data_IF_564551445540
#
_entry.id   IF_564551445540
#
_cell.length_a   1.000
_cell.length_b   1.000
_cell.length_c   1.000
_cell.angle_alpha   90.00
_cell.angle_beta   90.00
_cell.angle_gamma   90.00
#
_symmetry.space_group_name_H-M   'P 1'
#
loop_
_entity.id
_entity.type
_entity.pdbx_description
1 polymer ?
#
# COMPACT_ATOMS: atom_id res chain seq x y z
N UNK A 1 8.70 -8.32 22.94
CA UNK A 1 8.76 -7.91 21.41
C UNK A 1 7.39 -8.41 20.94
N UNK A 2 6.71 -7.25 20.51
CA UNK A 2 5.72 -7.51 19.14
C UNK A 2 6.73 -8.36 17.95
N UNK A 3 6.00 -9.10 17.42
CA UNK A 3 6.19 -10.26 16.11
C UNK A 3 6.39 -9.32 15.02
N UNK A 4 5.66 -8.32 14.54
CA UNK A 4 6.19 -7.56 13.79
C UNK A 4 7.49 -7.01 14.04
N UNK A 5 7.92 -6.49 14.79
CA UNK A 5 9.43 -5.59 15.67
C UNK A 5 10.25 -7.23 15.03
N UNK A 6 9.96 -8.81 15.41
CA UNK A 6 11.17 -9.76 15.23
C UNK A 6 11.16 -9.43 13.69
N UNK A 7 10.07 -9.39 12.88
CA UNK A 7 9.88 -9.90 11.53
C UNK A 7 10.88 -8.69 10.88
N UNK A 8 10.76 -7.40 11.57
CA UNK A 8 11.51 -5.93 10.60
C UNK A 8 12.91 -6.19 10.78
N UNK A 9 13.64 -6.97 11.77
CA UNK A 9 14.70 -7.33 11.96
C UNK A 9 15.36 -8.72 11.86
N UNK A 10 14.65 -9.30 11.09
CA UNK A 10 15.14 -10.47 10.69
C UNK A 10 15.84 -10.42 9.69
N UNK A 11 16.86 -10.77 9.28
CA UNK A 11 18.40 -10.68 8.10
C UNK A 11 17.02 -11.71 6.55
N UNK A 12 17.01 -12.31 6.75
CA UNK A 12 15.71 -12.80 6.01
C UNK A 12 15.15 -11.80 4.98
N UNK A 13 14.27 -11.38 6.02
CA UNK A 13 13.09 -10.30 5.30
C UNK A 13 14.12 -9.38 4.76
N UNK A 14 15.02 -8.73 5.67
CA UNK A 14 16.02 -7.64 4.92
C UNK A 14 16.40 -7.70 3.85
N UNK A 15 17.15 -9.37 3.59
CA UNK A 15 17.96 -9.74 2.22
C UNK A 15 16.55 -9.74 1.09
N UNK A 16 15.38 -10.26 1.44
CA UNK A 16 14.70 -10.51 0.37
C UNK A 16 14.35 -9.02 -0.28
N UNK A 17 14.24 -8.02 0.08
CA UNK A 17 13.99 -6.97 0.06
C UNK A 17 15.14 -5.93 -1.01
N UNK A 18 16.10 -6.12 -0.25
CA UNK A 18 17.54 -6.05 -0.87
C UNK A 18 17.08 -7.12 -2.71
N UNK A 19 16.86 -8.05 -2.26
CA UNK A 19 16.43 -8.69 -3.41
C UNK A 19 16.12 -8.25 -4.72
N UNK A 20 14.56 -7.29 -4.18
CA UNK A 20 13.37 -6.95 -4.77
C UNK A 20 14.20 -5.87 -5.20
N UNK A 21 15.05 -4.73 -4.75
CA UNK A 21 15.66 -3.35 -5.16
C UNK A 21 16.45 -3.31 -6.25
N UNK A 22 17.64 -4.81 -6.13
CA UNK A 22 18.56 -5.14 -7.30
C UNK A 22 17.86 -5.40 -8.25
N UNK A 23 16.83 -6.33 -8.36
CA UNK A 23 15.85 -6.71 -9.37
C UNK A 23 15.36 -5.62 -10.01
N UNK A 24 14.82 -4.47 -9.24
CA UNK A 24 14.19 -3.36 -10.11
C UNK A 24 15.04 -2.27 -10.81
N UNK A 25 16.24 -2.52 -10.04
CA UNK A 25 17.23 -1.69 -10.85
C UNK A 25 17.64 -2.03 -11.92
N UNK A 26 18.12 -3.51 -11.91
CA UNK A 26 18.34 -4.26 -13.23
C UNK A 26 17.56 -3.95 -14.35
N UNK A 27 16.11 -4.57 -14.15
CA UNK A 27 14.92 -4.29 -15.19
C UNK A 27 14.51 -3.27 -15.18
N UNK A 28 15.08 -2.23 -14.51
CA UNK A 28 14.19 -0.66 -15.04
C UNK A 28 12.83 -0.17 -14.48
N UNK A 29 12.82 -0.94 -12.79
CA UNK A 29 11.29 -0.50 -12.22
C UNK A 29 11.15 0.75 -12.66
N UNK A 30 9.59 1.25 -12.41
CA UNK A 30 9.30 2.20 -11.82
C UNK A 30 8.89 2.92 -10.87
N UNK A 31 8.69 1.69 -10.06
CA UNK A 31 8.86 2.62 -8.51
C UNK A 31 9.80 1.24 -7.46
N UNK A 32 10.17 1.98 -6.97
CA UNK A 32 10.97 0.91 -5.62
C UNK A 32 9.57 0.00 -4.59
N UNK A 33 10.01 -1.11 -4.65
CA UNK A 33 9.12 -1.80 -3.35
C UNK A 33 10.28 -2.58 -2.87
N UNK A 34 10.96 -1.58 -1.64
CA UNK A 34 11.71 -1.83 -0.68
C UNK A 34 11.71 -1.74 0.45
N UNK A 35 12.42 -1.95 1.45
CA UNK A 35 11.63 -2.23 2.81
C UNK A 35 11.29 -0.91 3.22
N UNK A 36 11.72 0.13 2.82
CA UNK A 36 11.11 1.20 3.26
C UNK A 36 9.72 1.95 2.62
N UNK A 37 9.30 1.21 1.67
CA UNK A 37 7.67 1.28 1.29
C UNK A 37 7.28 0.45 1.56
N UNK A 38 7.45 -0.50 2.54
CA UNK A 38 6.57 -1.63 3.19
C UNK A 38 6.68 -1.38 4.41
N UNK A 39 7.37 -0.90 5.20
CA UNK A 39 7.38 -0.38 6.61
C UNK A 39 6.47 1.54 6.35
N UNK A 40 6.71 1.88 5.55
CA UNK A 40 5.60 3.00 5.12
C UNK A 40 4.18 2.66 5.16
N UNK A 41 3.86 1.39 4.57
CA UNK A 41 2.61 0.62 4.32
C UNK A 41 2.27 0.18 5.86
N UNK A 42 3.40 -0.37 6.76
CA UNK A 42 2.80 -0.80 7.78
C UNK A 42 2.31 0.38 8.83
N UNK A 43 2.97 1.33 8.64
CA UNK A 43 2.92 2.62 9.68
C UNK A 43 1.25 3.18 9.18
N UNK A 44 0.92 3.64 7.95
CA UNK A 44 -0.34 3.95 7.59
C UNK A 44 -1.54 2.81 7.86
N UNK A 45 -1.26 1.57 7.42
CA UNK A 45 -2.02 0.63 8.45
C UNK A 45 -2.26 0.54 9.80
N UNK A 46 -1.39 0.96 10.69
CA UNK A 46 -1.73 0.71 11.93
C UNK A 46 -2.26 2.44 12.37
N UNK A 47 -2.23 3.46 11.75
CA UNK A 47 -2.69 4.52 11.87
C UNK A 47 -4.36 4.18 11.42
N UNK A 48 -4.58 3.83 10.70
CA UNK A 48 -5.59 3.73 9.79
C UNK A 48 -6.67 2.89 11.18
N UNK A 49 -6.27 1.73 11.49
CA UNK A 49 -7.21 0.72 12.06
C UNK A 49 -6.81 1.33 13.77
N UNK A 50 -5.90 2.23 14.08
CA UNK A 50 -6.30 2.61 15.46
C UNK A 50 -7.23 3.95 15.35
N UNK A 51 -7.29 4.64 14.14
CA UNK A 51 -8.56 5.75 14.16
C UNK A 51 -9.68 4.75 13.79
N UNK A 52 -9.98 3.98 13.81
CA UNK A 52 -11.14 3.15 13.77
C UNK A 52 -11.33 1.83 14.94
N UNK A 53 -10.61 1.97 15.80
CA UNK A 53 -11.28 1.60 17.23
C UNK A 53 -10.64 -0.31 16.91
N UNK A 54 -10.10 -0.63 16.02
CA UNK A 54 -9.60 -1.71 15.73
C UNK A 54 -8.83 -2.03 16.92
N UNK A 55 -9.23 -3.54 17.49
CA UNK A 55 -8.15 -4.21 18.49
C UNK A 55 -6.48 -4.63 18.22
N UNK A 56 -5.44 -4.21 19.35
CA UNK A 56 -4.15 -4.56 18.73
C UNK A 56 -3.86 -5.88 17.97
N UNK A 57 -4.94 -7.08 18.09
CA UNK A 57 -4.33 -8.19 17.32
C UNK A 57 -4.45 -7.74 15.73
N UNK A 58 -5.32 -7.24 15.58
CA UNK A 58 -5.88 -7.11 14.33
C UNK A 58 -4.69 -6.49 13.52
N UNK A 59 -4.64 -5.48 14.46
CA UNK A 59 -3.44 -4.22 13.98
C UNK A 59 -1.95 -5.05 13.62
N UNK A 60 -1.69 -5.57 14.69
CA UNK A 60 -0.32 -6.65 14.37
C UNK A 60 -0.56 -7.49 13.35
N UNK A 61 -1.44 -8.10 13.08
CA UNK A 61 -1.57 -9.02 12.03
C UNK A 61 -1.42 -8.25 10.67
N UNK A 62 -1.99 -7.01 10.81
CA UNK A 62 -2.06 -6.22 9.58
C UNK A 62 -0.62 -5.68 9.02
N UNK A 63 0.00 -5.35 10.27
CA UNK A 63 1.36 -4.48 10.03
C UNK A 63 2.08 -5.50 9.60
N UNK A 64 1.83 -6.99 10.10
CA UNK A 64 2.94 -8.25 9.33
C UNK A 64 2.37 -8.65 8.04
N UNK A 65 1.30 -8.83 7.72
CA UNK A 65 0.83 -8.59 6.28
C UNK A 65 1.58 -7.85 5.18
N UNK A 66 1.26 -6.13 5.95
CA UNK A 66 2.25 -5.27 5.04
C UNK A 66 3.71 -5.11 4.90
N UNK A 67 4.18 -6.11 6.20
CA UNK A 67 6.04 -6.00 5.48
C UNK A 67 6.34 -6.99 5.10
N UNK A 68 5.18 -8.24 4.75
CA UNK A 68 5.29 -9.28 4.08
C UNK A 68 4.68 -9.56 2.86
N UNK A 69 4.19 -8.65 2.13
CA UNK A 69 2.87 -8.51 0.87
C UNK A 69 3.72 -8.37 -0.34
N UNK A 70 5.26 -7.77 -0.27
CA UNK A 70 6.11 -7.50 -1.44
C UNK A 70 7.60 -8.24 -1.59
N UNK A 71 7.08 -9.29 -0.54
CA UNK A 71 8.78 -10.09 -0.52
C UNK A 71 8.83 -10.88 -1.72
N UNK A 72 7.62 -11.48 -2.64
CA UNK A 72 7.73 -11.77 -4.31
C UNK A 72 8.00 -11.33 -5.16
N UNK A 73 8.08 -9.41 -4.98
CA UNK A 73 8.43 -8.74 -6.22
C UNK A 73 10.16 -8.93 -6.34
N UNK A 74 10.83 -9.64 -5.60
CA UNK A 74 12.23 -10.00 -6.24
C UNK A 74 12.55 -10.37 -7.62
N UNK A 75 11.46 -11.33 -7.95
CA UNK A 75 11.05 -11.86 -9.77
C UNK A 75 10.16 -10.91 -10.61
N UNK A 76 10.09 -9.89 -10.03
CA UNK A 76 9.02 -8.55 -11.15
C UNK A 76 8.09 -8.39 -10.70
N UNK A 77 6.76 -8.20 -11.30
CA UNK A 77 5.59 -8.03 -10.74
C UNK A 77 4.15 -8.55 -11.21
N UNK A 78 4.87 -9.55 -12.10
CA UNK A 78 3.57 -10.33 -12.49
C UNK A 78 3.84 -11.59 -11.24
N UNK A 79 2.56 -11.86 -11.05
CA UNK A 79 2.16 -12.73 -9.88
C UNK A 79 2.59 -12.82 -8.64
N UNK A 80 3.70 -10.97 -8.38
CA UNK A 80 4.10 -11.02 -7.01
C UNK A 80 3.15 -11.20 -5.62
N UNK A 81 1.99 -10.94 -5.77
CA UNK A 81 1.36 -11.25 -4.56
C UNK A 81 1.34 -12.58 -4.14
N UNK A 82 1.27 -13.59 -4.98
CA UNK A 82 1.02 -14.90 -5.18
C UNK A 82 2.41 -15.15 -4.49
N UNK A 83 3.07 -15.30 -5.16
CA UNK A 83 4.99 -15.38 -4.68
C UNK A 83 4.93 -15.00 -2.99
N UNK A 84 4.08 -13.55 -2.95
CA UNK A 84 4.67 -13.22 -1.75
C UNK A 84 3.96 -14.06 -0.42
N UNK A 85 2.52 -14.49 -0.96
CA UNK A 85 1.80 -15.25 -0.27
C UNK A 85 2.48 -16.55 0.24
N UNK A 86 3.45 -17.18 -1.00
CA UNK A 86 4.31 -18.61 -0.59
C UNK A 86 5.03 -18.35 0.09
N UNK A 87 6.38 -17.41 -0.11
CA UNK A 87 7.22 -17.19 0.74
C UNK A 87 6.64 -16.76 2.23
N UNK A 88 6.00 -16.00 2.66
CA UNK A 88 5.06 -15.30 3.33
C UNK A 88 4.95 -16.88 4.80
N UNK A 89 3.76 -17.94 3.93
CA UNK A 89 3.33 -19.03 4.34
C UNK A 89 4.48 -19.61 4.61
N UNK A 90 5.59 -20.38 4.05
CA UNK A 90 6.83 -20.95 4.58
C UNK A 90 7.45 -20.37 5.72
N UNK A 91 7.35 -19.11 5.23
CA UNK A 91 8.43 -18.10 6.30
C UNK A 91 7.71 -18.57 8.12
N UNK A 92 6.13 -18.04 8.12
CA UNK A 92 5.89 -17.83 9.44
C UNK A 92 5.70 -19.68 9.88
N UNK A 93 5.17 -20.63 8.87
CA UNK A 93 5.52 -21.81 9.43
C UNK A 93 6.71 -22.44 10.09
N UNK A 94 7.49 -21.93 9.25
CA UNK A 94 9.63 -22.11 9.99
C UNK A 94 9.39 -21.60 11.21
N UNK A 95 9.02 -20.37 10.98
CA UNK A 95 9.60 -19.46 11.99
C UNK A 95 8.64 -19.62 13.29
N UNK A 96 7.03 -20.15 13.45
CA UNK A 96 6.62 -20.86 14.37
C UNK A 96 6.01 -19.60 15.31
N UNK A 97 5.74 -18.60 14.65
CA UNK A 97 5.12 -17.22 15.89
C UNK A 97 3.51 -17.76 16.08
N UNK A 98 3.65 -17.20 17.22
CA UNK A 98 2.66 -17.57 17.93
C UNK A 98 1.20 -16.47 17.44
N UNK A 99 0.85 -16.58 15.68
CA UNK A 99 -0.18 -15.66 15.23
C UNK A 99 -1.90 -16.18 15.44
N UNK A 100 -2.37 -15.78 15.67
CA UNK A 100 -3.84 -16.04 16.15
C UNK A 100 -4.72 -15.59 14.29
N UNK A 101 -4.99 -16.05 13.66
CA UNK A 101 -5.52 -15.94 12.08
C UNK A 101 -4.80 -15.86 11.14
N UNK A 102 -3.68 -16.85 11.23
CA UNK A 102 -2.31 -16.54 10.38
C UNK A 102 -2.84 -16.86 8.85
N UNK A 103 -4.23 -17.38 8.82
CA UNK A 103 -5.15 -17.50 7.09
C UNK A 103 -5.29 -15.97 7.05
N UNK A 104 -5.63 -15.01 7.76
CA UNK A 104 -6.25 -13.91 7.20
C UNK A 104 -4.87 -12.89 6.77
N UNK A 105 -3.86 -13.12 7.43
CA UNK A 105 -2.78 -12.91 7.04
C UNK A 105 -2.11 -12.75 5.94
N UNK A 106 -1.98 -14.19 5.74
CA UNK A 106 -1.93 -15.01 3.96
C UNK A 106 -2.94 -14.59 2.80
N UNK A 107 -3.68 -14.75 3.40
CA UNK A 107 -4.94 -14.53 2.34
C UNK A 107 -5.04 -12.56 1.68
N UNK A 108 -4.84 -12.08 2.58
CA UNK A 108 -4.12 -10.23 2.41
C UNK A 108 -3.42 -9.97 1.68
N UNK A 109 -2.26 -10.94 1.88
CA UNK A 109 -1.13 -10.87 1.22
C UNK A 109 -0.90 -11.15 0.08
N UNK A 110 -1.91 -12.44 -0.51
CA UNK A 110 -2.33 -12.89 -1.61
C UNK A 110 -3.12 -12.08 -2.59
N UNK A 111 -4.33 -11.25 -2.18
CA UNK A 111 -5.20 -10.78 -2.91
C UNK A 111 -4.89 -8.93 -2.83
N UNK A 112 -3.56 -8.75 -2.05
CA UNK A 112 -3.48 -6.98 -2.06
C UNK A 112 -3.12 -6.15 -3.85
N UNK A 113 -2.84 -7.35 -4.69
CA UNK A 113 -2.36 -6.03 -6.11
C UNK A 113 -4.07 -6.17 -6.72
N UNK A 114 -4.79 -6.74 -6.67
CA UNK A 114 -5.48 -6.99 -7.72
C UNK A 114 -7.11 -6.87 -7.11
N UNK A 115 -7.24 -7.56 -5.72
CA UNK A 115 -8.86 -7.37 -5.77
C UNK A 115 -9.55 -6.59 -4.28
N UNK A 116 -9.90 -5.69 -5.02
CA UNK A 116 -10.90 -4.43 -4.20
C UNK A 116 -11.89 -5.24 -3.85
N UNK A 117 -12.31 -6.29 -4.47
CA UNK A 117 -14.20 -6.87 -3.53
C UNK A 117 -13.58 -8.03 -2.42
N UNK A 118 -13.28 -7.29 -1.28
CA UNK A 118 -12.89 -8.14 -0.62
C UNK A 118 -13.40 -7.85 0.75
N UNK A 119 -14.14 -8.71 1.26
CA UNK A 119 -14.44 -8.50 2.78
C UNK A 119 -13.55 -8.19 3.95
N UNK A 120 -12.52 -8.62 3.43
CA UNK A 120 -11.51 -8.20 4.51
C UNK A 120 -11.07 -6.85 5.01
N UNK A 121 -11.21 -6.84 6.39
CA UNK A 121 -10.56 -4.93 6.64
C UNK A 121 -9.39 -4.99 6.55
N UNK A 122 -8.40 -5.94 6.82
CA UNK A 122 -7.00 -5.72 6.76
C UNK A 122 -7.06 -6.32 5.81
N UNK A 123 -6.92 -6.97 4.67
CA UNK A 123 -6.84 -6.57 3.33
C UNK A 123 -6.92 -5.79 2.68
N UNK A 124 -8.39 -4.78 3.01
CA UNK A 124 -8.86 -3.81 2.15
C UNK A 124 -7.82 -2.53 2.92
N UNK A 125 -6.78 -2.64 4.26
CA UNK A 125 -6.49 -1.53 4.82
C UNK A 125 -5.08 -1.33 4.25
N UNK A 126 -4.54 -2.96 3.82
CA UNK A 126 -3.07 -2.80 3.06
C UNK A 126 -3.18 -2.40 1.86
N UNK A 127 -4.04 -2.69 1.06
CA UNK A 127 -4.71 -2.62 -0.09
C UNK A 127 -4.24 -0.93 -0.51
N UNK A 128 -5.36 -0.16 0.62
CA UNK A 128 -5.24 1.27 0.63
C UNK A 128 -3.92 1.86 0.57
N UNK A 129 -3.15 1.41 1.62
CA UNK A 129 -2.26 1.81 2.40
C UNK A 129 -0.89 1.41 1.38
N UNK A 130 -1.22 0.62 0.57
CA UNK A 130 -0.28 0.46 -0.52
C UNK A 130 -0.24 1.49 -2.20
N UNK A 131 -1.35 1.72 -2.11
CA UNK A 131 -1.76 2.03 -3.16
C UNK A 131 -0.96 3.93 -2.75
N UNK A 132 -1.73 4.53 -1.54
CA UNK A 132 -1.34 5.90 -1.03
C UNK A 132 0.28 5.57 -1.25
N UNK A 133 1.11 4.81 -0.88
CA UNK A 133 2.30 4.68 -0.89
C UNK A 133 3.23 5.12 -2.00
N UNK A 134 3.04 6.40 -2.93
CA UNK A 134 3.08 6.95 -4.32
C UNK A 134 3.74 8.46 -4.33
N UNK A 135 4.48 8.87 -3.04
CA UNK A 135 5.87 9.78 -2.61
C UNK A 135 6.65 9.94 -3.59
N UNK A 136 7.45 10.65 -4.03
CA UNK A 136 8.47 11.03 -4.66
C UNK A 136 9.88 10.53 -4.97
N UNK A 137 10.17 10.22 -3.52
CA UNK A 137 10.99 8.83 -3.49
C UNK A 137 10.61 7.70 -3.62
N UNK A 138 9.68 7.44 -3.82
CA UNK A 138 9.18 5.90 -4.58
C UNK A 138 9.67 5.61 -6.25
N UNK A 139 9.65 6.99 -6.86
CA UNK A 139 9.72 6.70 -8.00
C UNK A 139 11.02 6.65 -8.91
N UNK A 140 11.24 5.76 -9.68
CA UNK A 140 12.28 5.55 -9.98
C UNK A 140 12.97 6.65 -11.05
N UNK A 141 14.06 6.69 -11.71
CA UNK A 141 14.39 7.43 -12.74
C UNK A 141 13.85 7.03 -14.19
N UNK A 142 13.65 5.71 -14.30
CA UNK A 142 13.04 5.36 -15.38
C UNK A 142 11.35 5.61 -15.14
N UNK A 143 11.10 5.61 -14.04
CA UNK A 143 9.12 5.93 -14.10
C UNK A 143 8.88 7.44 -14.04
N UNK A 144 9.63 8.26 -13.48
CA UNK A 144 9.85 9.48 -13.99
C UNK A 144 9.69 10.28 -15.63
N UNK A 145 10.51 8.94 -16.18
CA UNK A 145 9.89 9.41 -17.91
C UNK A 145 8.59 8.78 -18.70
N UNK A 146 7.84 7.80 -17.43
CA UNK A 146 6.75 7.12 -17.86
C UNK A 146 5.33 8.38 -17.88
N UNK A 147 4.84 8.68 -18.78
CA UNK A 147 3.69 9.79 -19.10
C UNK A 147 2.42 8.91 -18.09
N UNK A 148 2.42 10.12 -17.13
CA UNK A 148 0.96 9.87 -16.17
C UNK A 148 1.90 8.88 -14.53
N UNK A 149 2.69 8.32 -14.58
CA UNK A 149 3.39 8.29 -13.55
C UNK A 149 4.47 9.45 -13.28
N UNK A 150 4.60 9.52 -14.04
CA UNK A 150 6.11 10.83 -13.57
C UNK A 150 5.29 11.92 -12.60
N UNK A 151 4.15 12.01 -12.38
CA UNK A 151 3.19 13.13 -11.84
C UNK A 151 3.62 12.66 -10.44
N UNK A 152 3.90 11.74 -10.17
CA UNK A 152 3.98 11.25 -8.53
C UNK A 152 5.24 11.97 -8.12
N UNK A 153 6.14 12.27 -9.19
CA UNK A 153 7.30 12.73 -9.19
C UNK A 153 7.04 14.20 -7.80
N UNK A 154 5.99 14.97 -7.94
CA UNK A 154 6.07 16.19 -7.51
C UNK A 154 4.60 15.56 -6.20
N UNK A 155 4.78 14.78 -5.62
CA UNK A 155 3.87 14.07 -4.53
C UNK A 155 5.13 14.15 -3.37
N UNK A 156 4.85 15.44 -2.60
CA UNK A 156 6.17 15.40 -1.30
C UNK A 156 5.53 14.79 0.02
N UNK A 157 3.79 14.68 0.39
CA UNK A 157 3.54 13.80 1.07
C UNK A 157 1.95 13.58 0.73
N UNK A 158 1.53 12.70 1.49
CA UNK A 158 0.11 12.31 1.08
C UNK A 158 -0.26 11.94 3.01
N UNK A 159 -1.19 12.70 3.29
CA UNK A 159 -1.54 12.61 4.91
C UNK A 159 -3.46 11.89 4.51
N UNK A 160 -3.47 11.17 5.63
CA UNK A 160 -4.70 10.11 6.46
C UNK A 160 -5.34 10.36 7.16
N UNK A 161 -6.76 10.84 7.18
CA UNK A 161 -7.02 11.10 8.58
C UNK A 161 -8.83 10.89 8.48
N UNK A 162 -8.97 10.56 9.24
CA UNK A 162 -10.30 10.18 9.62
C UNK A 162 -11.07 10.83 10.72
N UNK A 163 -12.17 11.61 10.15
CA UNK A 163 -12.69 12.81 10.90
C UNK A 163 -14.40 12.99 10.46
N UNK A 164 -15.37 13.07 11.58
CA UNK A 164 -16.88 13.33 11.33
C UNK A 164 -17.03 12.62 10.23
N UNK A 165 -16.77 10.89 9.96
CA UNK A 165 -17.45 10.12 9.35
C UNK A 165 -16.54 9.98 7.96
N UNK A 166 -15.90 11.49 7.86
CA UNK A 166 -15.04 11.21 6.52
C UNK A 166 -13.56 10.49 6.58
N UNK A 167 -12.83 9.93 5.77
CA UNK A 167 -11.84 9.73 5.46
C UNK A 167 -11.45 10.50 4.35
N UNK A 168 -10.13 11.73 4.95
CA UNK A 168 -9.65 12.53 4.34
C UNK A 168 -8.17 12.44 3.77
N UNK A 169 -8.20 12.23 2.68
CA UNK A 169 -6.74 12.12 2.21
C UNK A 169 -6.50 13.79 1.26
N UNK A 170 -5.44 13.63 1.68
CA UNK A 170 -4.65 14.58 1.20
C UNK A 170 -3.06 14.77 0.58
N UNK A 171 -2.79 15.16 -0.33
CA UNK A 171 -1.83 14.91 -1.40
C UNK A 171 -1.39 16.32 -1.42
N UNK A 172 0.27 16.22 -0.85
CA UNK A 172 0.66 17.54 -0.65
C UNK A 172 1.93 17.60 -1.69
N UNK A 173 1.14 18.34 -3.09
CA UNK A 173 2.27 18.57 -4.14
C UNK A 173 2.99 19.64 -4.29
N UNK A 174 4.29 19.51 -5.34
CA UNK A 174 5.05 20.33 -6.04
C UNK A 174 3.59 21.15 -6.64
N UNK A 175 3.45 22.51 -7.54
CA UNK A 175 3.06 23.04 -8.21
C UNK A 175 3.27 22.79 -9.60
N UNK A 176 4.30 22.20 -10.16
CA UNK A 176 4.95 21.50 -11.07
C UNK A 176 4.20 20.18 -12.00
N UNK A 177 2.90 19.53 -11.03
CA UNK A 177 2.06 18.83 -11.28
C UNK A 177 1.55 19.37 -12.45
N UNK A 178 0.94 18.37 -13.55
CA UNK A 178 -0.23 18.32 -14.43
C UNK A 178 -1.47 17.23 -13.81
N UNK A 179 -2.45 18.10 -13.49
CA UNK A 179 -3.67 17.39 -13.04
C UNK A 179 -4.46 16.64 -13.77
N UNK A 180 -4.41 16.50 -15.33
CA UNK A 180 -5.35 15.79 -15.93
C UNK A 180 -4.30 14.67 -16.60
N UNK A 181 -2.89 14.58 -16.84
CA UNK A 181 -1.94 13.54 -16.78
C UNK A 181 -2.16 12.94 -16.05
N UNK A 182 -2.63 13.43 -13.82
CA UNK A 182 -2.26 12.36 -12.94
C UNK A 182 -3.66 11.31 -13.25
N UNK A 183 -4.96 12.14 -13.48
CA UNK A 183 -5.85 11.41 -13.19
C UNK A 183 -6.27 10.68 -14.25
N UNK A 184 -5.95 10.82 -15.86
CA UNK A 184 -5.82 10.03 -16.28
C UNK A 184 -4.77 8.56 -16.30
N UNK A 185 -4.22 8.82 -15.69
CA UNK A 185 -3.23 7.47 -15.66
C UNK A 185 -3.79 6.29 -14.39
N UNK A 186 -3.52 4.98 -15.39
CA UNK A 186 -4.38 3.94 -14.41
C UNK A 186 -4.18 3.46 -13.41
N UNK A 187 -2.84 4.18 -12.99
CA UNK A 187 -2.66 3.63 -11.41
C UNK A 187 -3.35 5.00 -10.40
N UNK A 188 -3.23 6.00 -10.91
CA UNK A 188 -4.64 6.94 -10.29
C UNK A 188 -5.89 6.25 -9.81
N UNK A 189 -6.25 5.58 -11.14
CA UNK A 189 -7.83 4.74 -11.14
C UNK A 189 -7.40 3.83 -10.34
N UNK A 190 -6.53 3.15 -9.58
CA UNK A 190 -6.14 2.02 -8.64
C UNK A 190 -6.49 2.91 -7.44
N UNK A 191 -5.76 4.27 -7.28
CA UNK A 191 -6.12 4.66 -6.00
C UNK A 191 -7.32 4.85 -5.70
N UNK A 192 -8.12 5.14 -6.32
CA UNK A 192 -9.58 5.63 -6.19
C UNK A 192 -10.10 4.25 -5.88
N UNK A 193 -10.19 3.17 -6.47
CA UNK A 193 -10.65 2.21 -6.46
C UNK A 193 -10.39 1.58 -4.85
N UNK A 194 -9.16 1.84 -4.59
CA UNK A 194 -8.66 1.32 -2.91
C UNK A 194 -9.82 2.38 -2.06
N UNK A 195 -9.98 3.55 -2.27
CA UNK A 195 -10.35 4.52 -1.54
C UNK A 195 -11.78 4.19 -1.32
N UNK A 196 -12.62 3.96 -2.54
CA UNK A 196 -13.80 3.40 -2.73
C UNK A 196 -14.07 2.35 -1.70
N UNK A 197 -13.21 1.41 -2.24
CA UNK A 197 -13.25 -0.40 -1.11
C UNK A 197 -13.43 0.14 0.24
N UNK A 198 -12.24 0.33 0.60
CA UNK A 198 -11.60 1.05 1.95
C UNK A 198 -12.96 1.69 2.66
N UNK A 199 -13.54 2.56 1.93
CA UNK A 199 -14.34 3.71 2.50
C UNK A 199 -16.01 3.10 2.72
N UNK A 200 -16.37 2.56 1.27
CA UNK A 200 -17.34 1.33 1.74
C UNK A 200 -17.36 0.59 2.83
N UNK A 201 -16.34 -0.09 2.95
CA UNK A 201 -16.27 -1.79 3.94
C UNK A 201 -16.26 -0.50 5.39
N UNK A 202 -15.49 0.54 5.57
CA UNK A 202 -15.96 1.35 7.26
C UNK A 202 -16.69 2.37 7.04
N UNK A 203 -17.67 2.79 6.48
CA UNK A 203 -18.89 3.11 6.25
C UNK A 203 -18.45 4.65 6.33
N UNK A 204 -17.26 4.75 5.61
CA UNK A 204 -16.98 6.49 5.57
C UNK A 204 -17.24 7.13 4.52
N UNK A 205 -17.08 8.39 4.27
CA UNK A 205 -17.36 9.39 2.87
C UNK A 205 -15.51 9.73 2.36
N UNK A 206 -15.01 9.39 1.20
CA UNK A 206 -14.25 9.98 1.06
C UNK A 206 -14.07 11.18 0.32
N UNK A 207 -13.40 11.93 1.08
CA UNK A 207 -12.77 13.34 0.25
C UNK A 207 -11.50 13.56 0.37
N UNK A 208 -10.86 13.77 -0.73
CA UNK A 208 -9.42 13.77 -1.59
C UNK A 208 -9.54 15.56 -2.03
N UNK A 209 -8.01 15.54 -1.63
CA UNK A 209 -7.47 16.87 -1.69
C UNK A 209 -5.88 16.74 -2.20
N UNK A 210 -5.90 17.75 -2.93
CA UNK A 210 -4.59 18.28 -3.39
C UNK A 210 -4.36 20.03 -2.66
N UNK A 211 -3.15 19.91 -2.00
CA UNK A 211 -2.44 21.38 -1.40
C UNK A 211 -3.62 22.22 -0.87
N UNK A 212 -5.04 21.22 -0.20
CA UNK A 212 -6.04 22.08 0.73
C UNK A 212 -7.35 22.51 -0.42
N UNK A 213 -6.65 21.94 -1.76
CA UNK A 213 -8.38 22.05 -2.89
C UNK A 213 -8.60 21.06 -3.03
N UNK A 214 -10.17 20.82 -2.53
CA UNK A 214 -11.05 19.26 -3.01
C UNK A 214 -10.81 19.25 -4.57
N UNK A 215 -10.05 17.98 -4.20
CA UNK A 215 -9.91 17.42 -5.63
C UNK A 215 -10.96 16.16 -5.92
N UNK A 216 -11.72 17.27 -6.79
CA UNK A 216 -13.18 16.62 -7.50
C UNK A 216 -12.33 15.62 -8.82
N UNK A 217 -12.09 14.53 -9.38
CA UNK A 217 -11.52 13.47 -9.97
C UNK A 217 -12.78 13.65 -10.98
N UNK A 218 -12.69 13.66 -12.53
CA UNK A 218 -13.24 13.75 -13.43
C UNK A 218 -13.57 12.58 -13.87
N UNK A 219 -13.03 11.49 -13.15
CA UNK A 219 -13.34 10.31 -13.12
C UNK A 219 -14.30 9.66 -11.47
N UNK A 220 -16.06 9.59 -12.33
CA UNK A 220 -16.53 9.64 -11.82
C UNK A 220 -16.12 8.58 -10.31
N UNK A 221 -15.93 8.49 -8.94
CA UNK A 221 -16.20 7.45 -8.19
C UNK A 221 -17.69 7.14 -8.43
N UNK A 222 -17.17 5.75 -8.94
CA UNK A 222 -18.29 4.40 -9.34
C UNK A 222 -19.25 4.64 -8.58
N UNK A 223 -20.09 5.68 -8.64
CA UNK A 223 -21.88 5.47 -8.14
C UNK A 223 -22.34 3.84 -8.50
N UNK A 224 -22.27 3.15 -7.72
CA UNK A 224 -22.46 1.91 -8.30
C UNK A 224 -23.18 1.44 -6.47
#
# INVERSE_FOLDING_TARGET
>A
MKIFDEICKDEEILNRYLEVEKYEEKNKGWAYHNFAHVNNVAQMVEKLLRNLNYDEQLIENAKIAAILHDTGANLGKEDHAYRSYLFAKEYLERKQYPIENKEEILEAIKIHSHNFNTNSILALTIILSDKLDVKSNRISEEGRKVVGNRQYQYVKDIEVKIENENLIIQFLMDDQFDLVELEEYYFTKKIFHAITAFSQKVNLKPELFINQKKWISSVNFIEN
#
